data_IF_931003942016
#
_entry.id   IF_931003942016
#
_cell.length_a   1.000
_cell.length_b   1.000
_cell.length_c   1.000
_cell.angle_alpha   90.00
_cell.angle_beta   90.00
_cell.angle_gamma   90.00
#
_symmetry.space_group_name_H-M   'P 1'
#
loop_
_entity.id
_entity.type
_entity.pdbx_description
1 polymer ?
#
# COMPACT_ATOMS: atom_id res chain seq x y z
N UNK A 1 50.30 -39.47 -16.63
CA UNK A 1 49.72 -38.73 -17.55
C UNK A 1 48.36 -38.77 -17.81
N UNK A 2 47.90 -40.38 -17.27
CA UNK A 2 46.41 -40.06 -17.71
C UNK A 2 45.15 -39.55 -16.48
N UNK A 3 45.55 -39.20 -15.50
CA UNK A 3 45.10 -38.58 -14.09
C UNK A 3 44.98 -37.35 -14.63
N UNK A 4 45.56 -36.86 -15.28
CA UNK A 4 45.78 -35.31 -15.57
C UNK A 4 44.72 -34.71 -16.87
N UNK A 5 44.41 -35.55 -17.39
CA UNK A 5 43.68 -35.88 -18.75
C UNK A 5 42.21 -35.62 -18.76
N UNK A 6 42.32 -36.43 -17.50
CA UNK A 6 40.67 -36.44 -16.54
C UNK A 6 40.12 -35.32 -15.80
N UNK A 7 41.51 -34.58 -15.69
CA UNK A 7 41.03 -33.69 -14.67
C UNK A 7 40.85 -31.64 -15.42
N UNK A 8 41.30 -32.27 -16.43
CA UNK A 8 41.49 -31.12 -17.81
C UNK A 8 40.24 -31.36 -18.45
N UNK A 9 39.46 -32.50 -18.40
CA UNK A 9 37.64 -32.86 -18.76
C UNK A 9 37.11 -32.35 -17.98
N UNK A 10 37.32 -32.36 -16.97
CA UNK A 10 36.45 -32.10 -15.72
C UNK A 10 36.51 -31.06 -15.45
N UNK A 11 37.37 -30.19 -15.81
CA UNK A 11 37.33 -28.44 -15.45
C UNK A 11 36.22 -28.04 -17.25
N UNK A 12 36.53 -28.81 -18.14
CA UNK A 12 35.93 -28.05 -19.05
C UNK A 12 34.48 -28.43 -19.44
N UNK A 13 34.11 -29.70 -18.33
CA UNK A 13 32.23 -29.89 -18.19
C UNK A 13 31.89 -28.53 -17.40
N UNK A 14 32.38 -27.58 -16.88
CA UNK A 14 31.60 -26.46 -15.70
C UNK A 14 31.54 -25.41 -16.11
N UNK A 15 31.88 -25.19 -17.89
CA UNK A 15 31.69 -23.43 -18.45
C UNK A 15 30.63 -23.80 -19.58
N UNK A 16 29.47 -24.28 -19.00
CA UNK A 16 27.88 -24.05 -19.73
C UNK A 16 27.12 -23.39 -18.67
N UNK A 17 27.44 -22.38 -17.84
CA UNK A 17 26.53 -21.57 -16.99
C UNK A 17 25.98 -20.76 -18.21
N UNK A 18 24.88 -21.09 -19.03
CA UNK A 18 24.45 -20.62 -19.61
C UNK A 18 23.55 -19.02 -18.95
N UNK A 19 24.18 -18.15 -19.41
CA UNK A 19 23.47 -16.97 -18.83
C UNK A 19 22.27 -16.56 -19.57
N UNK A 20 21.07 -17.17 -19.34
CA UNK A 20 19.93 -17.01 -19.73
C UNK A 20 19.47 -15.22 -19.51
N UNK A 21 19.94 -14.46 -20.59
CA UNK A 21 19.78 -13.45 -20.42
C UNK A 21 18.18 -13.30 -20.88
N UNK A 22 17.68 -12.83 -19.38
CA UNK A 22 16.19 -12.08 -19.14
C UNK A 22 16.10 -10.71 -19.75
N UNK A 23 15.64 -11.04 -21.37
CA UNK A 23 15.45 -9.60 -21.57
C UNK A 23 14.14 -9.26 -20.19
N UNK A 24 14.38 -8.38 -20.01
CA UNK A 24 13.88 -7.54 -18.67
C UNK A 24 13.01 -6.90 -19.72
N UNK A 25 11.17 -7.18 -20.05
CA UNK A 25 10.58 -6.52 -20.95
C UNK A 25 10.44 -4.87 -20.22
N UNK A 26 11.23 -3.88 -20.80
CA UNK A 26 10.91 -2.58 -20.44
C UNK A 26 9.41 -2.60 -20.03
N UNK A 27 9.00 -2.00 -18.50
CA UNK A 27 7.57 -1.23 -17.99
C UNK A 27 6.50 -2.78 -17.50
N UNK A 28 6.90 -3.54 -17.50
CA UNK A 28 5.70 -3.86 -15.97
C UNK A 28 5.88 -2.91 -14.74
N UNK A 29 5.39 -2.14 -14.55
CA UNK A 29 5.24 -1.34 -13.27
C UNK A 29 4.49 -2.74 -12.42
N UNK A 30 5.69 -3.06 -11.59
CA UNK A 30 5.35 -4.09 -10.46
C UNK A 30 4.27 -3.38 -9.39
N UNK A 31 2.95 -4.10 -9.90
CA UNK A 31 2.37 -4.14 -9.06
C UNK A 31 2.65 -4.22 -7.61
N UNK A 32 2.90 -3.30 -6.69
CA UNK A 32 3.60 -3.85 -5.48
C UNK A 32 2.27 -4.49 -4.36
N UNK A 33 2.41 -5.42 -4.22
CA UNK A 33 1.58 -6.24 -2.97
C UNK A 33 0.78 -4.80 -1.96
N UNK A 34 -0.54 -5.22 -1.32
CA UNK A 34 -1.15 -4.40 -0.27
C UNK A 34 0.14 -4.32 0.98
N UNK A 35 0.80 -5.55 1.29
CA UNK A 35 0.89 -5.77 2.30
C UNK A 35 2.62 -5.17 2.28
N UNK A 36 3.59 -5.21 0.84
CA UNK A 36 4.50 -4.59 0.52
C UNK A 36 4.31 -3.25 0.87
N UNK A 37 2.97 -2.10 0.42
CA UNK A 37 3.07 -1.15 0.78
C UNK A 37 2.82 -0.50 2.05
N UNK A 38 2.15 -1.37 2.66
CA UNK A 38 1.84 -1.09 3.96
C UNK A 38 3.43 -1.04 4.94
N UNK A 39 4.04 -2.60 4.71
CA UNK A 39 5.45 -2.00 5.26
C UNK A 39 6.20 -0.70 4.95
N UNK A 40 6.36 -0.53 3.82
CA UNK A 40 6.70 0.79 3.21
C UNK A 40 6.56 1.64 3.45
N UNK A 41 4.95 1.55 4.01
CA UNK A 41 4.62 3.23 5.01
C UNK A 41 5.18 2.90 6.54
N UNK A 42 4.95 1.97 7.05
CA UNK A 42 5.63 1.83 8.14
C UNK A 42 7.00 2.12 8.40
N UNK A 43 7.55 1.37 7.76
CA UNK A 43 9.35 2.33 7.32
C UNK A 43 9.54 3.72 7.20
N UNK A 44 8.63 4.17 6.32
CA UNK A 44 8.58 5.81 6.29
C UNK A 44 8.30 6.56 7.92
N UNK A 45 7.05 5.76 7.97
CA UNK A 45 6.59 6.23 9.20
C UNK A 45 7.77 6.51 10.57
N UNK A 46 8.25 5.03 10.89
CA UNK A 46 9.66 4.83 11.58
C UNK A 46 10.73 5.86 11.35
N UNK A 47 11.09 5.94 9.99
CA UNK A 47 12.15 6.95 9.75
C UNK A 47 12.09 8.61 10.05
N UNK A 48 10.45 9.04 9.86
CA UNK A 48 10.30 10.02 9.88
C UNK A 48 10.31 10.09 11.66
N UNK A 49 9.82 9.18 12.21
CA UNK A 49 9.99 9.43 13.70
C UNK A 49 11.40 10.01 14.45
N UNK A 50 12.51 8.97 13.58
CA UNK A 50 13.38 9.01 13.92
C UNK A 50 13.67 7.51 14.89
N UNK A 51 13.05 6.57 15.18
CA UNK A 51 13.33 5.54 15.93
C UNK A 51 13.97 4.62 15.54
N UNK A 52 14.66 4.26 16.75
CA UNK A 52 16.16 3.50 16.86
C UNK A 52 15.68 2.48 15.95
N UNK A 53 16.32 1.12 16.10
CA UNK A 53 16.42 0.01 14.73
C UNK A 53 15.46 -1.10 15.65
N UNK A 54 15.82 -1.31 17.18
CA UNK A 54 14.96 -2.13 17.98
C UNK A 54 13.26 -1.64 17.72
N UNK A 55 13.36 -0.61 17.92
CA UNK A 55 11.27 0.37 18.34
C UNK A 55 10.93 0.42 16.77
N UNK A 56 11.79 0.54 16.11
CA UNK A 56 11.49 0.53 14.56
C UNK A 56 11.05 -0.74 13.88
N UNK A 57 11.77 -1.99 14.11
CA UNK A 57 11.16 -3.25 14.09
C UNK A 57 9.77 -3.23 14.67
N UNK A 58 9.94 -3.33 16.01
CA UNK A 58 8.85 -3.63 17.04
C UNK A 58 7.69 -2.70 16.05
N UNK A 59 7.88 -1.42 15.87
CA UNK A 59 6.82 -0.39 15.23
C UNK A 59 5.79 -1.03 13.62
N UNK A 60 7.16 -1.52 12.84
CA UNK A 60 6.40 -1.65 11.68
C UNK A 60 5.58 -3.42 11.52
N UNK A 61 6.28 -3.89 12.45
CA UNK A 61 5.22 -5.72 12.77
C UNK A 61 3.60 -5.12 13.25
N UNK A 62 4.14 -3.95 14.40
CA UNK A 62 2.65 -3.92 15.01
C UNK A 62 1.35 -2.79 14.03
N UNK A 63 2.37 -2.13 13.67
CA UNK A 63 1.73 -1.09 12.26
C UNK A 63 1.27 -1.65 11.03
N UNK A 64 1.64 -3.38 10.62
CA UNK A 64 1.64 -4.23 9.86
C UNK A 64 0.27 -4.61 9.93
N UNK A 65 0.32 -5.46 11.40
CA UNK A 65 -0.89 -6.22 12.00
C UNK A 65 -2.09 -5.61 12.02
N UNK A 66 -2.06 -4.27 12.46
CA UNK A 66 -2.95 -3.15 13.08
C UNK A 66 -3.98 -3.30 11.65
N UNK A 67 -2.83 -2.70 10.48
CA UNK A 67 -3.88 -2.98 8.71
C UNK A 67 -3.92 -4.01 8.06
N UNK A 68 -3.31 -5.02 8.80
CA UNK A 68 -3.90 -6.25 8.38
C UNK A 68 -5.26 -6.89 9.22
N UNK A 69 -5.70 -6.08 9.76
CA UNK A 69 -6.83 -6.60 11.19
C UNK A 69 -7.81 -5.34 10.60
N UNK A 70 -7.62 -4.29 10.02
CA UNK A 70 -8.51 -3.27 9.42
C UNK A 70 -9.02 -3.59 8.34
N UNK A 71 -8.07 -4.58 6.85
CA UNK A 71 -8.62 -5.78 6.28
C UNK A 71 -9.44 -6.10 6.24
N UNK A 72 -9.04 -7.16 7.16
CA UNK A 72 -9.86 -8.56 7.67
C UNK A 72 -11.27 -8.25 7.76
N UNK A 73 -11.66 -6.71 7.98
CA UNK A 73 -13.54 -6.41 8.11
C UNK A 73 -13.69 -6.25 6.83
N UNK A 74 -13.31 -6.67 5.55
CA UNK A 74 -13.57 -6.04 4.11
C UNK A 74 -13.53 -4.76 4.02
N UNK A 75 -14.40 -4.92 2.63
CA UNK A 75 -14.51 -3.19 1.80
C UNK A 75 -15.63 -2.98 2.45
N UNK A 76 -15.22 -1.39 3.20
CA UNK A 76 -16.33 -0.26 3.00
C UNK A 76 -17.72 -0.51 2.18
N UNK A 77 -18.53 -0.42 3.03
CA UNK A 77 -19.95 -0.11 2.28
C UNK A 77 -19.91 1.14 1.47
N UNK A 78 -20.01 1.06 0.17
CA UNK A 78 -20.18 2.38 -0.81
C UNK A 78 -21.64 2.37 -1.14
N UNK A 79 -21.64 3.87 -0.97
CA UNK A 79 -23.02 4.35 -1.93
C UNK A 79 -22.72 4.30 -3.35
N UNK A 80 -23.78 3.30 -4.11
CA UNK A 80 -23.51 3.83 -5.41
C UNK A 80 -24.29 5.24 -5.63
N UNK A 81 -23.85 5.87 -6.30
CA UNK A 81 -24.13 7.30 -6.47
C UNK A 81 -25.13 7.05 -8.05
N UNK A 82 -26.33 7.33 -8.08
CA UNK A 82 -27.51 7.49 -9.15
C UNK A 82 -28.27 5.74 -9.13
N UNK A 83 -28.38 5.43 -8.56
CA UNK A 83 -29.17 4.36 -8.28
C UNK A 83 -30.33 4.71 -6.85
N UNK A 84 -31.74 4.60 -7.30
CA UNK A 84 -32.85 4.87 -6.61
C UNK A 84 -33.20 4.06 -5.61
N UNK A 85 -32.09 3.65 -4.68
CA UNK A 85 -32.28 2.93 -3.41
C UNK A 85 -33.37 3.27 -2.41
N UNK A 86 -34.47 2.23 -2.21
CA UNK A 86 -35.04 2.29 -0.96
C UNK A 86 -34.44 3.51 0.19
N UNK A 87 -35.45 3.84 1.20
CA UNK A 87 -35.32 4.20 2.20
C UNK A 87 -34.94 3.36 3.19
N UNK A 88 -35.73 2.36 2.94
CA UNK A 88 -35.03 0.85 4.45
C UNK A 88 -33.79 0.14 3.27
N UNK A 89 -33.33 0.29 2.38
CA UNK A 89 -31.59 0.06 1.44
C UNK A 89 -31.09 1.23 2.19
N UNK A 90 -31.21 2.35 1.91
CA UNK A 90 -30.17 3.64 2.47
C UNK A 90 -30.08 3.60 4.01
N UNK A 91 -31.53 3.03 5.29
CA UNK A 91 -30.72 2.78 6.27
C UNK A 91 -30.06 1.75 6.89
N UNK A 92 -29.95 1.00 5.96
CA UNK A 92 -29.49 -0.49 5.95
C UNK A 92 -27.86 0.17 5.98
N UNK A 93 -27.81 0.37 4.78
CA UNK A 93 -26.17 1.04 4.33
C UNK A 93 -25.32 1.51 5.36
N UNK A 94 -26.36 2.99 5.64
CA UNK A 94 -26.32 3.73 6.79
C UNK A 94 -25.43 2.89 8.44
N UNK A 95 -26.49 2.31 8.69
CA UNK A 95 -25.82 1.25 9.60
C UNK A 95 -24.81 0.40 9.66
N UNK A 96 -24.55 0.12 8.79
CA UNK A 96 -23.29 -1.12 7.88
C UNK A 96 -22.50 -0.21 8.09
N UNK A 97 -22.64 0.94 7.82
CA UNK A 97 -21.10 2.29 7.57
C UNK A 97 -20.69 2.67 9.26
N UNK A 98 -21.92 2.57 10.19
CA UNK A 98 -21.22 2.53 11.50
C UNK A 98 -20.72 1.80 12.08
N UNK A 99 -21.73 0.40 11.85
CA UNK A 99 -20.95 -0.57 12.16
C UNK A 99 -19.60 -1.00 11.72
N UNK A 100 -18.95 -0.70 10.78
CA UNK A 100 -17.68 -0.95 10.37
C UNK A 100 -16.87 0.06 10.59
N UNK A 101 -17.63 1.55 11.08
CA UNK A 101 -16.79 2.48 11.98
C UNK A 101 -16.23 2.15 13.14
N UNK A 102 -17.18 1.70 14.16
CA UNK A 102 -16.84 1.04 15.29
C UNK A 102 -15.88 -0.02 15.24
N UNK A 103 -16.25 -0.96 14.75
CA UNK A 103 -14.93 -2.31 14.25
C UNK A 103 -13.76 -1.47 14.17
N UNK A 104 -13.23 -0.36 13.48
CA UNK A 104 -12.28 0.14 13.28
C UNK A 104 -11.77 0.78 13.96
N UNK A 105 -12.47 1.39 14.56
CA UNK A 105 -12.34 2.27 15.71
C UNK A 105 -11.84 1.54 17.14
N UNK A 106 -12.22 0.36 17.57
CA UNK A 106 -11.57 -0.92 18.25
C UNK A 106 -10.44 -1.17 18.02
N UNK A 107 -10.42 -1.68 16.78
CA UNK A 107 -8.86 -1.75 16.56
C UNK A 107 -7.77 -0.88 16.46
N UNK A 108 -8.27 0.41 16.18
CA UNK A 108 -7.14 1.53 16.49
C UNK A 108 -7.04 1.71 17.81
N UNK A 109 -7.54 1.82 19.21
CA UNK A 109 -7.98 2.01 20.27
C UNK A 109 -6.55 0.88 21.04
N UNK A 110 -7.39 -0.81 20.12
CA UNK A 110 -6.18 -1.73 20.55
C UNK A 110 -4.88 -2.04 20.14
N UNK A 111 -4.82 -1.37 19.09
CA UNK A 111 -3.31 -0.52 18.45
C UNK A 111 -2.75 0.54 19.06
N UNK A 112 -3.57 1.15 19.27
CA UNK A 112 -2.89 2.41 20.10
C UNK A 112 -2.36 2.12 21.92
N UNK A 113 -3.09 1.17 22.59
CA UNK A 113 -2.29 0.43 23.35
C UNK A 113 -1.11 0.20 23.28
N UNK A 114 -1.30 -1.05 22.50
CA UNK A 114 -0.15 -1.24 21.91
C UNK A 114 1.39 -0.52 21.67
N UNK A 115 1.19 0.48 20.86
CA UNK A 115 2.23 1.93 20.23
C UNK A 115 2.37 2.18 21.72
N UNK A 116 1.63 2.41 22.78
CA UNK A 116 1.88 3.12 24.29
C UNK A 116 3.01 2.21 24.76
N UNK A 117 3.18 1.10 24.45
CA UNK A 117 4.46 0.54 25.53
C UNK A 117 5.49 0.54 24.67
N UNK A 118 5.97 1.40 23.87
CA UNK A 118 6.94 1.71 23.54
C UNK A 118 6.96 3.39 22.93
N UNK A 119 6.35 3.49 22.45
CA UNK A 119 6.14 4.75 21.66
C UNK A 119 5.52 6.32 23.08
N UNK A 120 6.19 7.45 22.60
CA UNK A 120 6.06 8.54 23.56
C UNK A 120 4.38 8.85 22.78
N UNK A 121 3.28 9.44 23.29
CA UNK A 121 2.15 10.35 22.90
C UNK A 121 2.85 10.95 21.65
N UNK A 122 3.52 11.98 22.13
CA UNK A 122 3.85 12.81 20.84
C UNK A 122 4.18 12.33 19.80
N UNK A 123 5.08 10.77 19.52
CA UNK A 123 5.44 10.03 18.91
C UNK A 123 4.16 9.78 18.02
N UNK A 124 2.52 8.69 18.81
CA UNK A 124 1.58 7.96 18.57
C UNK A 124 1.07 9.27 17.96
N UNK A 125 1.07 10.16 18.40
CA UNK A 125 0.23 11.81 17.62
C UNK A 125 0.91 11.47 16.01
N UNK A 126 2.40 11.78 16.12
CA UNK A 126 2.67 11.66 14.58
C UNK A 126 2.75 10.98 13.41
N UNK A 127 2.44 9.68 14.17
CA UNK A 127 1.95 7.98 13.50
C UNK A 127 0.63 8.88 12.90
N UNK A 128 -0.66 9.12 13.59
CA UNK A 128 -1.86 9.50 12.74
C UNK A 128 -1.88 11.00 12.00
N UNK A 129 -0.95 11.67 12.25
CA UNK A 129 -0.96 12.79 11.17
C UNK A 129 -0.07 12.62 10.09
N UNK A 130 0.94 11.99 9.76
CA UNK A 130 1.64 11.49 8.67
C UNK A 130 0.63 10.47 8.01
N UNK A 131 0.03 9.37 8.43
CA UNK A 131 -1.65 8.66 8.34
C UNK A 131 -2.11 9.56 7.12
N UNK A 132 -2.90 10.16 8.33
CA UNK A 132 -3.62 11.61 7.42
C UNK A 132 -3.07 12.15 6.15
N UNK A 133 -1.99 12.26 6.45
CA UNK A 133 -1.16 13.25 4.65
C UNK A 133 -1.54 12.32 3.72
N UNK A 134 -0.57 10.78 4.10
CA UNK A 134 -0.70 10.25 2.97
C UNK A 134 -1.88 9.68 2.85
N UNK A 135 -3.08 9.55 3.70
CA UNK A 135 -4.17 9.48 2.34
C UNK A 135 -4.98 10.88 1.76
N UNK A 136 -4.26 11.79 2.32
CA UNK A 136 -4.68 13.09 1.37
C UNK A 136 -4.04 13.06 0.24
N UNK A 137 -2.70 12.60 0.11
CA UNK A 137 -2.02 12.29 -1.09
C UNK A 137 -2.39 11.41 -1.73
N UNK A 138 -2.99 10.22 -1.14
CA UNK A 138 -3.69 9.29 -2.01
C UNK A 138 -4.82 10.09 -3.10
N UNK A 139 -5.49 10.71 -2.07
CA UNK A 139 -6.89 11.11 -2.63
C UNK A 139 -6.60 12.29 -3.86
N UNK A 140 -5.76 12.85 -3.54
CA UNK A 140 -5.12 13.76 -4.73
C UNK A 140 -4.80 13.30 -5.93
N UNK A 141 -4.00 12.02 -5.39
CA UNK A 141 -3.61 11.82 -6.99
C UNK A 141 -4.16 10.09 -7.04
N UNK A 142 -5.71 10.62 -6.71
CA UNK A 142 -6.77 9.76 -8.13
C UNK A 142 -6.52 9.55 -9.28
N UNK A 143 -7.39 8.61 -9.71
CA UNK A 143 -7.06 8.21 -11.77
C UNK A 143 -7.50 9.10 -12.28
N UNK A 144 -6.27 10.06 -12.70
CA UNK A 144 -6.08 11.04 -13.68
C UNK A 144 -7.19 10.49 -14.52
N UNK A 145 -8.61 11.21 -14.93
CA UNK A 145 -9.53 10.96 -15.75
C UNK A 145 -9.18 11.29 -16.96
N UNK A 146 -8.70 10.63 -18.00
CA UNK A 146 -7.91 11.46 -18.94
C UNK A 146 -8.12 12.88 -19.12
N UNK A 147 -7.69 13.38 -19.01
CA UNK A 147 -7.70 15.38 -19.61
C UNK A 147 -8.04 15.41 -20.88
N UNK A 148 -9.50 15.33 -20.70
CA UNK A 148 -10.72 15.41 -22.29
C UNK A 148 -10.01 16.08 -22.87
N UNK A 149 -9.34 16.02 -24.28
CA UNK A 149 -9.35 16.79 -25.40
C UNK A 149 -9.33 18.24 -25.24
N UNK A 150 -9.39 19.49 -24.62
CA UNK A 150 -9.49 20.70 -24.77
C UNK A 150 -9.88 20.67 -26.27
N UNK A 151 -11.37 20.93 -26.46
CA UNK A 151 -11.97 21.26 -27.82
C UNK A 151 -11.47 22.97 -28.19
N UNK A 152 -10.69 22.67 -29.48
CA UNK A 152 -10.36 23.91 -30.61
C UNK A 152 -11.31 25.08 -30.38
N UNK A 153 -11.21 26.45 -30.64
CA UNK A 153 -12.07 27.27 -29.76
C UNK A 153 -12.60 27.03 -31.58
N UNK A 154 -13.93 26.71 -31.65
CA UNK A 154 -14.36 27.64 -33.10
C UNK A 154 -14.54 28.20 -33.47
N UNK A 155 -13.59 28.72 -34.20
CA UNK A 155 -13.51 30.15 -35.18
C UNK A 155 -14.87 30.63 -35.87
N UNK A 156 -16.00 31.43 -35.32
CA UNK A 156 -16.89 32.37 -35.59
C UNK A 156 -16.77 32.96 -36.83
N UNK A 157 -16.67 32.34 -38.32
CA UNK A 157 -17.16 33.16 -39.26
C UNK A 157 -18.32 33.83 -39.27
N UNK A 158 -17.89 35.39 -39.18
CA UNK A 158 -19.01 35.91 -39.80
C UNK A 158 -19.01 36.36 -41.41
N UNK A 159 -20.31 35.95 -41.57
CA UNK A 159 -21.09 36.48 -42.78
C UNK A 159 -22.05 37.41 -42.64
#
# INVERSE_FOLDING_TARGET
MKKFLVFLMMVMMMMTISVSSYAQAPNQKQRISREQLVEKQAQHISHDLGLDEKTSSKFIDTYTQCQKEIWALGPRPHFKRGESASDAQTEQQIKQRFEMSEKILDIRQKYYKKYSQFLTQQQIQRVYEIERQMMKRFAQKGPHKGMGKKGKPRTRKNQ
#
